data_IF_182887317432
#
_entry.id   IF_182887317432
#
_cell.length_a   1.000
_cell.length_b   1.000
_cell.length_c   1.000
_cell.angle_alpha   90.00
_cell.angle_beta   90.00
_cell.angle_gamma   90.00
#
_symmetry.space_group_name_H-M   'P 1'
#
loop_
_entity.id
_entity.type
_entity.pdbx_description
1 polymer ?
#
# COMPACT_ATOMS: atom_id res chain seq x y z
N UNK A 1 42.87 24.52 -16.60
CA UNK A 1 41.25 24.52 -17.01
C UNK A 1 40.49 23.44 -15.60
N UNK A 2 40.13 23.82 -14.43
CA UNK A 2 39.98 23.03 -13.30
C UNK A 2 39.02 24.13 -12.17
N UNK A 3 39.11 25.27 -12.60
CA UNK A 3 38.82 26.07 -11.34
C UNK A 3 37.41 26.79 -11.63
N UNK A 4 37.04 26.59 -13.07
CA UNK A 4 35.87 27.80 -13.92
C UNK A 4 34.16 26.94 -13.54
N UNK A 5 34.42 25.63 -12.88
CA UNK A 5 33.24 25.26 -12.88
C UNK A 5 32.29 25.21 -11.77
N UNK A 6 32.99 25.70 -10.64
CA UNK A 6 32.23 25.80 -8.95
C UNK A 6 31.13 27.19 -8.74
N UNK A 7 31.37 28.25 -9.61
CA UNK A 7 31.06 29.73 -9.45
C UNK A 7 29.33 29.65 -9.86
N UNK A 8 29.04 28.63 -10.53
CA UNK A 8 28.13 28.69 -11.25
C UNK A 8 26.34 27.71 -10.61
N UNK A 9 27.12 27.37 -9.43
CA UNK A 9 25.79 26.72 -8.93
C UNK A 9 25.48 27.85 -7.91
N UNK A 10 26.09 28.85 -7.26
CA UNK A 10 25.42 29.45 -6.03
C UNK A 10 24.45 30.69 -6.70
N UNK A 11 23.66 30.72 -7.65
CA UNK A 11 22.81 31.56 -7.81
C UNK A 11 21.22 31.15 -8.24
N UNK A 12 21.09 29.88 -8.18
CA UNK A 12 19.57 29.64 -8.47
C UNK A 12 18.85 29.42 -6.92
N UNK A 13 18.84 29.91 -5.84
CA UNK A 13 18.11 29.38 -4.44
C UNK A 13 17.80 30.35 -4.08
N UNK A 14 17.65 31.48 -4.36
CA UNK A 14 16.71 33.11 -3.63
C UNK A 14 15.95 32.87 -4.47
N UNK A 15 14.66 32.73 -4.01
CA UNK A 15 12.99 33.28 -4.11
C UNK A 15 12.30 32.78 -4.23
N UNK A 16 12.12 31.42 -3.48
CA UNK A 16 10.78 30.84 -2.80
C UNK A 16 11.12 30.16 -1.57
N UNK A 17 10.56 31.39 -0.62
CA UNK A 17 10.01 30.57 0.86
C UNK A 17 9.14 32.30 1.44
N UNK A 18 8.42 32.87 0.39
CA UNK A 18 7.56 33.75 0.94
C UNK A 18 5.96 33.57 0.75
N UNK A 19 5.55 32.76 2.65
CA UNK A 19 4.38 32.37 2.34
C UNK A 19 3.72 31.39 3.74
N UNK A 20 3.73 32.54 4.43
CA UNK A 20 3.49 32.23 5.68
C UNK A 20 1.83 31.39 6.04
N UNK A 21 1.71 30.38 6.09
CA UNK A 21 0.72 29.84 6.60
C UNK A 21 -0.69 30.54 8.28
N UNK A 22 -1.39 31.41 7.60
CA UNK A 22 -2.25 31.48 8.96
C UNK A 22 -3.18 30.23 9.19
N UNK A 23 -3.03 30.06 10.48
CA UNK A 23 -4.45 29.46 11.31
C UNK A 23 -6.00 29.22 10.76
N UNK A 24 -6.38 28.50 10.50
CA UNK A 24 -7.31 27.63 10.21
C UNK A 24 -8.04 26.26 10.10
N UNK A 25 -8.60 25.97 11.30
CA UNK A 25 -8.98 24.62 11.46
C UNK A 25 -9.90 24.02 10.47
N UNK A 26 -9.89 23.69 9.48
CA UNK A 26 -10.95 22.85 8.67
C UNK A 26 -10.52 22.02 7.84
N UNK A 27 -10.03 20.19 8.20
CA UNK A 27 -8.92 19.56 7.65
C UNK A 27 -9.63 18.00 7.38
N UNK A 28 -10.78 18.14 6.99
CA UNK A 28 -11.34 16.83 6.50
C UNK A 28 -12.22 17.03 5.15
N UNK A 29 -11.40 17.42 3.46
CA UNK A 29 -11.65 17.41 2.55
C UNK A 29 -10.28 17.63 1.62
N UNK A 30 -10.60 16.73 0.65
CA UNK A 30 -9.46 17.12 -0.64
C UNK A 30 -8.49 15.73 -0.04
N UNK A 31 -8.44 14.32 -0.18
CA UNK A 31 -7.32 13.44 -1.08
C UNK A 31 -8.07 12.58 -2.53
N UNK A 32 -8.87 13.48 -3.31
CA UNK A 32 -9.50 12.85 -4.69
C UNK A 32 -9.22 13.96 -5.57
N UNK A 33 -8.40 14.54 -5.86
CA UNK A 33 -8.64 15.50 -6.98
C UNK A 33 -7.27 14.93 -7.77
N UNK A 34 -7.79 13.83 -8.70
CA UNK A 34 -6.94 13.96 -10.09
C UNK A 34 -6.02 15.32 -10.93
N UNK A 35 -4.97 15.80 -10.67
CA UNK A 35 -4.37 16.87 -11.23
C UNK A 35 -3.97 16.05 -12.62
N UNK A 36 -5.04 16.30 -13.47
CA UNK A 36 -4.75 16.20 -15.31
C UNK A 36 -4.25 17.92 -15.37
N UNK A 37 -2.52 17.98 -15.65
CA UNK A 37 -2.60 19.10 -15.85
C UNK A 37 -2.24 19.25 -17.85
N UNK A 38 -3.39 19.80 -18.00
CA UNK A 38 -3.53 20.49 -19.45
C UNK A 38 -3.69 21.40 -20.04
N UNK A 39 -2.21 22.28 -20.25
CA UNK A 39 -2.19 23.55 -20.91
C UNK A 39 -1.04 23.79 -21.91
N UNK A 40 -1.03 22.95 -22.57
CA UNK A 40 -0.16 23.20 -23.59
C UNK A 40 -0.70 24.44 -24.65
N UNK A 41 -0.38 24.96 -25.60
CA UNK A 41 -1.05 26.40 -26.59
C UNK A 41 -2.03 25.11 -27.56
N UNK A 42 -3.43 25.36 -27.36
CA UNK A 42 -4.11 24.56 -28.65
C UNK A 42 -3.89 25.33 -30.23
N UNK A 43 -3.08 24.55 -31.17
CA UNK A 43 -3.00 24.55 -32.04
C UNK A 43 -4.23 24.26 -33.37
N UNK A 44 -4.80 24.77 -34.15
CA UNK A 44 -6.24 24.11 -34.84
C UNK A 44 -5.58 23.15 -35.22
N UNK A 45 -6.64 22.35 -36.33
CA UNK A 45 -6.45 21.14 -37.19
C UNK A 45 -5.25 20.20 -37.21
N UNK A 46 -6.45 19.00 -36.32
CA UNK A 46 -6.11 17.73 -36.33
C UNK A 46 -7.71 16.91 -35.82
N UNK A 47 -8.21 16.90 -36.56
CA UNK A 47 -9.40 15.49 -35.63
C UNK A 47 -8.67 14.66 -35.40
N UNK A 48 -8.54 14.32 -34.60
CA UNK A 48 -8.08 13.00 -33.89
C UNK A 48 -9.26 12.35 -33.13
N UNK A 49 -10.25 12.10 -33.72
CA UNK A 49 -10.72 11.30 -33.11
C UNK A 49 -9.98 9.84 -32.82
N UNK A 50 -9.31 10.39 -31.04
CA UNK A 50 -8.83 9.14 -30.18
C UNK A 50 -9.76 8.51 -29.91
N UNK A 51 -10.30 7.27 -30.07
CA UNK A 51 -10.97 5.93 -29.82
C UNK A 51 -10.69 6.28 -28.31
N UNK A 52 -11.96 6.53 -27.36
CA UNK A 52 -12.44 6.70 -26.28
C UNK A 52 -12.06 4.94 -25.65
N UNK A 53 -11.27 5.01 -24.61
CA UNK A 53 -10.77 3.49 -24.49
C UNK A 53 -12.02 2.87 -23.80
N UNK A 54 -12.38 1.95 -24.08
CA UNK A 54 -13.33 0.81 -24.38
C UNK A 54 -13.09 0.72 -22.50
N UNK A 55 -14.86 1.13 -21.73
CA UNK A 55 -15.05 0.47 -20.53
C UNK A 55 -14.16 -1.08 -20.26
N UNK A 56 -13.07 -0.14 -19.11
CA UNK A 56 -12.75 -1.67 -18.53
C UNK A 56 -13.69 -2.60 -18.23
N UNK A 57 -13.34 -4.03 -18.80
CA UNK A 57 -14.06 -4.96 -17.93
C UNK A 57 -14.72 -4.93 -17.02
N UNK A 58 -15.88 -4.91 -16.26
CA UNK A 58 -16.27 -4.31 -14.75
C UNK A 58 -15.85 -5.83 -14.34
N UNK A 59 -14.85 -5.75 -12.54
CA UNK A 59 -14.22 -6.97 -12.09
C UNK A 59 -15.64 -8.20 -12.06
N UNK A 60 -15.12 -8.88 -11.79
CA UNK A 60 -15.69 -10.28 -11.71
C UNK A 60 -16.89 -10.06 -10.33
N UNK A 61 -17.94 -10.37 -10.46
CA UNK A 61 -18.51 -10.07 -8.90
C UNK A 61 -18.04 -10.65 -7.86
N UNK A 62 -18.09 -9.48 -6.60
CA UNK A 62 -16.83 -9.93 -5.32
C UNK A 62 -15.65 -10.00 -5.77
N UNK A 63 -15.17 -9.01 -6.47
CA UNK A 63 -13.81 -9.48 -6.64
C UNK A 63 -12.95 -7.72 -6.78
N UNK A 64 -14.12 -7.21 -6.11
CA UNK A 64 -13.58 -5.44 -5.32
C UNK A 64 -12.42 -5.39 -4.45
N UNK A 65 -11.96 -4.43 -4.34
CA UNK A 65 -11.34 -4.00 -3.06
C UNK A 65 -12.05 -4.00 -1.84
N UNK A 66 -13.08 -3.99 -1.94
CA UNK A 66 -14.06 -4.31 -0.89
C UNK A 66 -14.09 -5.48 -0.04
N UNK A 67 -13.92 -6.41 -1.61
CA UNK A 67 -14.14 -7.78 -1.19
C UNK A 67 -12.90 -8.12 -0.23
N UNK A 68 -12.07 -7.82 -1.24
CA UNK A 68 -10.48 -8.17 -0.05
C UNK A 68 -10.67 -7.58 1.09
N UNK A 69 -11.01 -6.41 0.97
CA UNK A 69 -10.79 -6.10 2.67
C UNK A 69 -11.72 -6.87 3.79
N UNK A 70 -13.24 -7.04 3.22
CA UNK A 70 -13.79 -7.78 4.20
C UNK A 70 -13.29 -9.26 4.26
N UNK A 71 -12.58 -9.93 3.33
CA UNK A 71 -11.81 -11.12 3.40
C UNK A 71 -10.76 -10.69 4.77
N UNK A 72 -10.02 -10.27 4.34
CA UNK A 72 -8.99 -9.80 5.47
C UNK A 72 -8.90 -9.08 6.62
N UNK A 73 -10.56 -8.65 7.08
CA UNK A 73 -10.69 -8.39 8.51
C UNK A 73 -11.36 -9.73 8.73
N UNK A 74 -12.46 -10.69 8.28
CA UNK A 74 -12.10 -11.81 8.52
C UNK A 74 -10.48 -12.88 9.02
N UNK A 75 -10.26 -12.78 8.70
CA UNK A 75 -9.03 -13.15 8.64
C UNK A 75 -8.11 -12.82 9.92
N UNK A 76 -8.27 -11.70 9.95
CA UNK A 76 -7.60 -11.19 10.68
C UNK A 76 -8.41 -11.06 12.22
N UNK A 77 -9.25 -11.27 12.49
CA UNK A 77 -10.32 -11.39 13.33
C UNK A 77 -10.25 -13.35 13.84
N UNK A 78 -10.24 -13.82 13.40
CA UNK A 78 -10.05 -14.90 13.31
C UNK A 78 -8.28 -15.19 14.05
N UNK A 79 -7.63 -14.93 13.51
CA UNK A 79 -5.93 -14.60 13.72
C UNK A 79 -6.07 -14.43 15.20
N UNK A 80 -6.67 -13.35 15.37
CA UNK A 80 -6.93 -12.99 17.15
C UNK A 80 -7.26 -13.61 18.22
N UNK A 81 -8.45 -14.17 17.24
CA UNK A 81 -9.00 -15.27 18.07
C UNK A 81 -8.14 -16.25 18.52
N UNK A 82 -7.82 -16.93 17.60
CA UNK A 82 -6.40 -18.04 18.05
C UNK A 82 -5.40 -17.90 18.50
N UNK A 83 -4.97 -16.42 18.95
CA UNK A 83 -3.79 -16.29 19.53
C UNK A 83 -4.32 -15.72 21.00
N UNK A 84 -5.33 -15.39 21.43
CA UNK A 84 -6.01 -15.03 22.18
C UNK A 84 -6.01 -16.53 23.49
N UNK A 85 -6.26 -17.80 22.54
CA UNK A 85 -6.40 -19.33 22.23
C UNK A 85 -5.31 -19.90 22.57
N UNK A 86 -4.27 -19.65 22.45
CA UNK A 86 -2.68 -19.72 22.26
C UNK A 86 -1.79 -18.89 22.92
N UNK A 87 -1.76 -18.45 24.04
CA UNK A 87 -0.90 -17.68 24.77
C UNK A 87 0.80 -17.74 24.68
N UNK A 88 0.87 -19.41 24.30
CA UNK A 88 2.48 -19.44 23.76
C UNK A 88 2.75 -18.73 22.79
N UNK A 89 1.74 -18.96 21.38
CA UNK A 89 1.77 -18.58 19.97
C UNK A 89 1.53 -17.21 20.10
N UNK A 90 0.94 -16.45 21.28
CA UNK A 90 0.82 -14.90 21.01
C UNK A 90 2.23 -14.27 21.38
N UNK A 91 2.28 -15.17 22.65
CA UNK A 91 3.94 -14.40 22.98
C UNK A 91 4.91 -14.61 22.22
N UNK A 92 4.94 -15.53 21.08
CA UNK A 92 5.85 -15.93 20.27
C UNK A 92 5.78 -14.80 19.42
N UNK A 93 4.87 -14.43 18.97
CA UNK A 93 4.86 -13.29 17.56
C UNK A 93 4.80 -11.86 18.60
N UNK A 94 4.72 -11.60 19.71
CA UNK A 94 5.06 -10.42 20.31
C UNK A 94 6.43 -10.05 20.61
N UNK A 95 7.14 -11.10 20.58
CA UNK A 95 8.55 -11.38 20.54
C UNK A 95 9.36 -10.80 19.62
N UNK A 96 8.67 -11.18 18.48
CA UNK A 96 9.31 -10.15 17.35
C UNK A 96 9.00 -8.99 17.04
N UNK A 97 8.45 -7.98 18.01
CA UNK A 97 8.59 -6.84 18.05
C UNK A 97 9.65 -6.17 18.25
N UNK A 98 9.84 -4.92 17.21
CA UNK A 98 11.13 -4.05 17.00
C UNK A 98 11.95 -4.88 16.25
N UNK A 99 12.37 -6.06 15.64
CA UNK A 99 13.36 -6.84 14.95
C UNK A 99 12.98 -6.43 13.70
N UNK A 100 14.19 -6.35 12.80
CA UNK A 100 14.17 -6.25 11.43
C UNK A 100 13.52 -7.14 10.38
N UNK A 101 12.76 -6.77 9.78
CA UNK A 101 11.73 -7.64 8.88
C UNK A 101 12.59 -8.68 8.21
N UNK A 102 13.65 -8.86 7.85
CA UNK A 102 14.30 -9.94 7.16
C UNK A 102 14.46 -11.47 8.70
N UNK A 103 15.15 -10.42 9.60
CA UNK A 103 14.99 -11.45 11.07
C UNK A 103 14.09 -12.20 11.88
N UNK A 104 12.77 -11.21 11.22
CA UNK A 104 11.11 -11.61 11.83
C UNK A 104 11.19 -12.93 10.93
N UNK A 105 11.39 -13.11 9.81
CA UNK A 105 11.06 -13.64 8.65
C UNK A 105 11.58 -15.02 9.13
N UNK A 106 12.94 -14.85 9.41
CA UNK A 106 13.57 -16.08 9.34
C UNK A 106 12.89 -16.96 10.56
N UNK A 107 13.16 -16.05 11.74
CA UNK A 107 12.42 -16.48 13.09
C UNK A 107 11.20 -17.00 13.20
N UNK A 108 10.48 -16.33 12.04
CA UNK A 108 8.86 -17.16 12.02
C UNK A 108 9.10 -18.53 11.31
N UNK A 109 9.61 -18.69 9.79
CA UNK A 109 9.94 -20.15 8.83
C UNK A 109 10.63 -21.05 10.27
N UNK A 110 11.28 -20.69 11.08
CA UNK A 110 12.03 -21.59 12.26
C UNK A 110 10.66 -22.30 12.93
N UNK A 111 10.44 -21.46 13.94
CA UNK A 111 9.28 -21.78 14.19
C UNK A 111 8.07 -22.32 14.01
N UNK A 112 7.44 -22.14 12.13
CA UNK A 112 6.65 -23.29 11.85
C UNK A 112 7.11 -24.41 11.32
N UNK A 113 8.27 -24.83 10.93
CA UNK A 113 8.75 -25.79 10.68
C UNK A 113 8.99 -26.39 12.33
N UNK A 114 9.52 -26.16 12.81
CA UNK A 114 9.10 -26.88 14.21
C UNK A 114 7.69 -27.03 15.02
N UNK A 115 6.66 -26.11 15.21
CA UNK A 115 5.79 -26.57 15.28
C UNK A 115 4.26 -26.79 13.98
N UNK A 116 4.24 -27.87 13.49
CA UNK A 116 3.88 -27.72 12.41
C UNK A 116 1.76 -28.35 12.66
N UNK A 117 1.43 -28.29 13.84
CA UNK A 117 0.22 -27.89 14.41
C UNK A 117 -0.50 -26.48 14.12
N UNK A 118 0.27 -26.00 14.79
CA UNK A 118 0.27 -24.35 14.73
C UNK A 118 0.72 -23.63 13.34
N UNK A 119 1.51 -24.27 12.48
CA UNK A 119 1.49 -24.34 10.87
C UNK A 119 0.20 -24.28 10.34
N UNK A 120 -0.31 -25.50 11.11
CA UNK A 120 -1.28 -26.20 10.03
C UNK A 120 -2.84 -25.60 10.20
N UNK A 121 -2.79 -24.75 11.76
CA UNK A 121 -4.17 -23.88 12.04
C UNK A 121 -3.81 -22.82 11.67
N UNK A 122 -2.52 -22.03 11.56
CA UNK A 122 -2.37 -20.64 10.78
C UNK A 122 -2.63 -20.94 9.36
N UNK A 123 -2.40 -21.89 8.87
CA UNK A 123 -2.48 -21.72 6.92
C UNK A 123 -3.78 -22.08 7.34
N UNK A 124 -4.58 -22.54 7.86
CA UNK A 124 -6.11 -22.69 7.90
C UNK A 124 -7.22 -21.82 7.94
N UNK A 125 -6.67 -20.92 9.33
CA UNK A 125 -6.61 -19.50 9.03
C UNK A 125 -7.14 -18.51 8.08
N UNK A 126 -5.61 -18.37 7.15
CA UNK A 126 -5.41 -17.92 5.86
C UNK A 126 -6.27 -18.22 4.75
N UNK A 127 -6.78 -19.44 4.56
CA UNK A 127 -7.55 -20.35 3.32
C UNK A 127 -8.24 -19.23 2.63
N UNK A 128 -9.29 -18.19 3.23
CA UNK A 128 -9.73 -17.18 2.67
C UNK A 128 -9.40 -16.19 1.45
N UNK A 129 -8.25 -15.88 2.47
CA UNK A 129 -7.64 -14.82 1.34
C UNK A 129 -6.95 -15.67 -0.23
N UNK A 130 -6.51 -17.31 0.03
CA UNK A 130 -5.68 -17.82 -0.86
C UNK A 130 -6.99 -18.34 -1.79
N UNK A 131 -8.18 -18.57 -1.33
CA UNK A 131 -9.41 -18.59 -1.98
C UNK A 131 -10.10 -17.54 -2.63
N UNK A 132 -9.99 -16.48 -2.47
CA UNK A 132 -10.39 -15.46 -2.98
C UNK A 132 -9.52 -14.88 -4.18
N UNK A 133 -7.87 -15.07 -3.43
CA UNK A 133 -6.98 -15.14 -4.83
C UNK A 133 -7.31 -16.14 -5.86
N UNK A 134 -7.46 -17.23 -5.93
CA UNK A 134 -7.82 -18.18 -6.97
C UNK A 134 -8.86 -17.71 -7.44
N UNK A 135 -9.56 -17.12 -7.14
CA UNK A 135 -10.77 -16.58 -7.69
C UNK A 135 -10.87 -15.67 -8.24
N UNK A 136 -9.96 -14.34 -7.80
CA UNK A 136 -10.40 -12.96 -8.55
C UNK A 136 -9.08 -12.85 -9.19
N UNK A 137 -7.83 -13.41 -9.23
CA UNK A 137 -6.79 -12.67 -10.19
C UNK A 137 -6.88 -12.89 -11.85
#
# INVERSE_FOLDING_TARGET
MKERSMVSFARGMSRVFAGAIAAGAAGVAMLFTGAVTAAGPVGADGGMDAPEPAPAPSPAPNCTAADLAQVSAGVAAATSAYLFTHPDVNDYFTSLRGQPRADARDQLKQYMDANPQTHADLEGIRQPLTDFHNRCQ
#
